data_IF_038002070790
#
_entry.id   IF_038002070790
#
_cell.length_a   1.000
_cell.length_b   1.000
_cell.length_c   1.000
_cell.angle_alpha   90.00
_cell.angle_beta   90.00
_cell.angle_gamma   90.00
#
_symmetry.space_group_name_H-M   'P 1'
#
loop_
_entity.id
_entity.type
_entity.pdbx_description
1 polymer ?
#
# COMPACT_ATOMS: atom_id res chain seq x y z
N UNK A 1 -3.92 17.63 -34.52
CA UNK A 1 -2.75 17.37 -33.86
C UNK A 1 -3.39 16.07 -33.28
N UNK A 2 -2.15 15.35 -32.49
CA UNK A 2 -2.53 13.57 -32.25
C UNK A 2 -3.13 14.08 -30.71
N UNK A 3 -3.81 13.30 -30.28
CA UNK A 3 -4.76 12.57 -29.37
C UNK A 3 -3.53 11.22 -29.07
N UNK A 4 -3.38 11.30 -27.50
CA UNK A 4 -2.20 10.02 -26.97
C UNK A 4 -3.79 9.02 -26.92
N UNK A 5 -2.53 7.81 -27.29
CA UNK A 5 -3.02 6.27 -27.65
C UNK A 5 -3.81 5.93 -26.17
N UNK A 6 -4.15 6.41 -25.19
CA UNK A 6 -4.02 6.52 -23.50
C UNK A 6 -5.64 6.96 -23.35
N UNK A 7 -6.06 7.22 -24.47
CA UNK A 7 -7.78 7.86 -24.30
C UNK A 7 -8.68 6.23 -24.60
N UNK A 8 -8.30 5.64 -25.01
CA UNK A 8 -9.41 4.21 -25.83
C UNK A 8 -9.20 3.29 -24.76
N UNK A 9 -10.63 3.15 -24.29
CA UNK A 9 -11.00 1.98 -23.65
C UNK A 9 -11.37 1.90 -21.64
N UNK A 10 -12.42 1.90 -21.60
CA UNK A 10 -13.84 1.31 -21.75
C UNK A 10 -14.46 0.65 -20.59
N UNK A 11 -15.61 0.91 -20.33
CA UNK A 11 -16.66 0.85 -21.48
C UNK A 11 -18.16 1.00 -20.17
N UNK A 12 -18.07 1.85 -19.29
CA UNK A 12 -19.53 2.27 -18.67
C UNK A 12 -19.48 3.86 -17.72
N UNK A 13 -18.20 4.42 -17.81
CA UNK A 13 -18.44 6.17 -17.24
C UNK A 13 -18.91 6.57 -18.84
N UNK A 14 -19.23 5.79 -19.98
CA UNK A 14 -19.76 6.68 -20.79
C UNK A 14 -21.29 7.21 -21.26
N UNK A 15 -22.34 6.58 -20.52
CA UNK A 15 -23.18 7.26 -20.80
C UNK A 15 -23.74 8.60 -19.70
N UNK A 16 -23.42 8.58 -18.59
CA UNK A 16 -23.26 10.30 -18.19
C UNK A 16 -22.85 11.46 -18.13
N UNK A 17 -21.09 11.01 -18.82
CA UNK A 17 -20.21 11.80 -19.34
C UNK A 17 -20.93 12.41 -20.97
N UNK A 18 -20.79 11.59 -22.09
CA UNK A 18 -21.46 11.74 -23.14
C UNK A 18 -22.68 13.01 -23.21
N UNK A 19 -23.43 12.91 -22.48
CA UNK A 19 -24.46 13.81 -22.01
C UNK A 19 -24.42 15.39 -21.83
N UNK A 20 -22.74 15.40 -20.69
CA UNK A 20 -22.13 16.56 -20.06
C UNK A 20 -21.17 17.07 -21.36
N UNK A 21 -20.30 16.19 -22.02
CA UNK A 21 -20.04 16.17 -22.71
C UNK A 21 -20.56 16.96 -24.69
N UNK A 22 -21.48 16.30 -24.83
CA UNK A 22 -22.37 16.62 -25.98
C UNK A 22 -22.74 18.00 -25.01
N UNK A 23 -23.20 18.52 -24.44
CA UNK A 23 -23.67 20.10 -23.65
C UNK A 23 -22.22 20.81 -24.28
N UNK A 24 -21.31 20.55 -24.08
CA UNK A 24 -19.83 21.02 -24.08
C UNK A 24 -19.19 20.98 -25.05
N UNK A 25 -19.72 20.39 -25.90
CA UNK A 25 -19.01 20.69 -28.01
C UNK A 25 -19.75 21.11 -28.08
N UNK A 26 -21.24 20.87 -27.80
CA UNK A 26 -22.05 21.95 -28.68
C UNK A 26 -22.46 23.85 -28.33
N UNK A 27 -21.42 23.58 -27.45
CA UNK A 27 -21.41 24.92 -26.24
C UNK A 27 -20.07 25.67 -26.64
N UNK A 28 -18.83 24.79 -27.51
CA UNK A 28 -18.13 25.20 -27.52
C UNK A 28 -17.31 24.75 -29.61
N UNK A 29 -18.11 23.94 -30.00
CA UNK A 29 -18.28 23.55 -31.52
C UNK A 29 -17.38 23.06 -31.93
N UNK A 30 -17.29 21.65 -31.23
CA UNK A 30 -16.28 20.25 -31.32
C UNK A 30 -17.39 19.41 -31.94
N UNK A 31 -16.58 18.10 -33.31
CA UNK A 31 -17.02 17.26 -33.12
C UNK A 31 -17.23 16.13 -32.73
N UNK A 32 -18.44 15.26 -32.45
CA UNK A 32 -18.21 13.80 -31.60
C UNK A 32 -17.73 12.56 -32.16
N UNK A 33 -16.92 12.23 -31.04
CA UNK A 33 -16.38 10.46 -31.64
C UNK A 33 -17.23 9.57 -31.62
N UNK A 34 -17.23 8.62 -32.29
CA UNK A 34 -18.35 7.16 -32.08
C UNK A 34 -17.10 6.29 -31.37
N UNK A 35 -18.89 5.33 -30.93
CA UNK A 35 -18.23 4.28 -29.63
C UNK A 35 -17.93 3.28 -29.56
N UNK A 36 -17.03 2.77 -28.97
CA UNK A 36 -16.71 1.24 -28.60
C UNK A 36 -17.56 0.67 -27.12
N UNK A 37 -18.56 -0.77 -27.77
CA UNK A 37 -19.17 -1.05 -27.40
C UNK A 37 -19.34 -2.48 -26.55
N UNK A 38 -17.88 -3.58 -27.16
CA UNK A 38 -18.09 -4.85 -27.18
C UNK A 38 -17.75 -5.68 -25.85
N UNK A 39 -17.15 -5.47 -24.85
CA UNK A 39 -16.65 -5.76 -23.77
C UNK A 39 -17.47 -7.08 -22.15
N UNK A 40 -18.78 -5.72 -22.48
CA UNK A 40 -19.26 -6.32 -21.10
C UNK A 40 -20.56 -6.84 -21.58
N UNK A 41 -20.80 -7.16 -22.33
CA UNK A 41 -22.86 -7.39 -23.15
C UNK A 41 -22.66 -8.95 -22.71
N UNK A 42 -22.01 -10.16 -22.46
CA UNK A 42 -22.48 -11.68 -22.43
C UNK A 42 -22.89 -12.01 -21.27
N UNK A 43 -22.50 -11.91 -19.70
CA UNK A 43 -23.02 -12.01 -18.85
C UNK A 43 -23.89 -11.18 -18.41
N UNK A 44 -24.19 -10.23 -19.06
CA UNK A 44 -25.17 -9.34 -18.35
C UNK A 44 -26.75 -9.55 -19.15
N UNK A 45 -26.12 -9.81 -20.46
CA UNK A 45 -27.19 -9.92 -21.28
C UNK A 45 -28.08 -11.81 -21.11
N UNK A 46 -27.35 -12.58 -20.91
CA UNK A 46 -27.21 -13.82 -20.27
C UNK A 46 -28.14 -14.00 -18.80
N UNK A 47 -27.82 -13.00 -17.72
CA UNK A 47 -28.89 -12.56 -16.87
C UNK A 47 -29.98 -11.96 -17.32
N UNK A 48 -30.37 -10.84 -18.08
CA UNK A 48 -31.35 -10.93 -18.71
C UNK A 48 -32.23 -11.51 -19.33
N UNK A 49 -31.66 -12.05 -20.33
CA UNK A 49 -32.53 -13.43 -20.61
C UNK A 49 -33.34 -14.92 -19.94
N UNK A 50 -32.35 -15.23 -18.64
CA UNK A 50 -33.17 -15.64 -17.32
C UNK A 50 -34.22 -15.10 -16.85
N UNK A 51 -34.28 -13.77 -16.64
CA UNK A 51 -34.92 -13.18 -15.95
C UNK A 51 -36.14 -13.00 -16.76
N UNK A 52 -35.97 -12.73 -18.22
CA UNK A 52 -36.74 -13.02 -18.46
C UNK A 52 -37.57 -14.47 -20.23
N UNK A 53 -36.75 -15.36 -19.35
CA UNK A 53 -37.19 -16.34 -19.60
C UNK A 53 -38.34 -17.19 -18.89
N UNK A 54 -39.24 -18.09 -19.74
CA UNK A 54 -40.76 -18.25 -18.52
C UNK A 54 -40.07 -19.99 -17.67
N UNK A 55 -38.90 -19.20 -17.03
CA UNK A 55 -38.32 -20.18 -15.90
C UNK A 55 -39.20 -20.24 -14.61
N UNK A 56 -38.33 -20.74 -13.05
CA UNK A 56 -39.39 -21.16 -12.45
C UNK A 56 -38.74 -19.00 -11.79
N UNK A 57 -40.21 -18.74 -11.20
CA UNK A 57 -39.77 -17.78 -10.03
C UNK A 57 -38.63 -17.38 -9.32
N UNK A 58 -38.35 -18.54 -8.72
CA UNK A 58 -37.01 -18.62 -7.78
C UNK A 58 -35.85 -18.14 -8.78
N UNK A 59 -35.53 -18.76 -9.94
CA UNK A 59 -34.62 -18.70 -11.02
C UNK A 59 -34.69 -17.33 -11.26
N UNK A 60 -35.65 -16.87 -11.99
CA UNK A 60 -36.03 -15.04 -11.81
C UNK A 60 -35.35 -14.08 -10.89
N UNK A 61 -35.76 -14.53 -9.90
CA UNK A 61 -35.61 -13.79 -8.30
C UNK A 61 -33.81 -14.31 -8.36
N UNK A 62 -33.26 -14.90 -7.89
CA UNK A 62 -31.62 -15.17 -8.21
C UNK A 62 -31.03 -14.32 -9.38
N UNK A 63 -31.35 -14.68 -10.44
CA UNK A 63 -30.90 -13.53 -11.42
C UNK A 63 -30.86 -12.38 -11.53
N UNK A 64 -31.88 -12.02 -11.07
CA UNK A 64 -32.22 -10.24 -10.39
C UNK A 64 -31.56 -10.14 -9.41
N UNK A 65 -31.11 -10.55 -8.16
CA UNK A 65 -30.58 -10.41 -7.35
C UNK A 65 -28.99 -10.25 -7.81
N UNK A 66 -28.27 -11.16 -8.58
CA UNK A 66 -27.29 -11.47 -9.50
C UNK A 66 -26.62 -9.83 -10.32
N UNK A 67 -27.87 -9.55 -11.26
CA UNK A 67 -27.62 -8.62 -11.88
C UNK A 67 -28.02 -7.12 -10.69
N UNK A 68 -28.40 -6.94 -10.25
CA UNK A 68 -28.56 -5.95 -8.63
C UNK A 68 -26.83 -5.85 -8.23
N UNK A 69 -26.42 -6.80 -7.86
CA UNK A 69 -25.13 -7.08 -7.49
C UNK A 69 -23.82 -6.68 -8.41
N UNK A 70 -24.26 -7.00 -9.64
CA UNK A 70 -22.95 -6.93 -10.53
C UNK A 70 -23.11 -5.13 -10.66
N UNK A 71 -24.33 -4.84 -10.89
CA UNK A 71 -24.45 -3.16 -11.41
C UNK A 71 -23.80 -2.32 -10.01
N UNK A 72 -24.22 -2.76 -8.81
CA UNK A 72 -23.47 -2.17 -7.70
C UNK A 72 -22.25 -2.40 -7.50
N UNK A 73 -21.47 -3.86 -8.11
CA UNK A 73 -20.06 -3.45 -8.02
C UNK A 73 -19.30 -2.95 -9.08
N UNK A 74 -20.07 -2.13 -10.38
CA UNK A 74 -20.26 -1.52 -11.29
C UNK A 74 -19.70 -0.43 -11.18
N UNK A 75 -21.10 0.63 -10.94
CA UNK A 75 -21.04 1.70 -9.90
C UNK A 75 -19.39 2.10 -8.80
N UNK A 76 -19.26 1.17 -7.80
CA UNK A 76 -18.57 1.07 -6.83
C UNK A 76 -17.11 1.68 -7.68
N UNK A 77 -17.06 0.35 -8.63
CA UNK A 77 -15.44 0.55 -9.24
C UNK A 77 -15.40 1.89 -10.38
N UNK A 78 -16.52 2.39 -10.94
CA UNK A 78 -16.15 3.67 -11.67
C UNK A 78 -16.47 4.90 -10.57
N UNK A 79 -17.08 5.10 -9.60
CA UNK A 79 -16.89 5.39 -8.09
C UNK A 79 -15.43 5.86 -7.81
N UNK A 80 -14.75 4.75 -7.57
CA UNK A 80 -13.47 4.48 -6.77
C UNK A 80 -12.35 5.01 -7.76
N UNK A 81 -11.98 4.47 -9.08
CA UNK A 81 -11.51 5.26 -10.15
C UNK A 81 -11.67 6.50 -10.79
N UNK A 82 -12.91 7.04 -10.15
CA UNK A 82 -13.43 8.60 -10.35
C UNK A 82 -12.56 9.32 -9.32
N UNK A 83 -12.51 8.83 -8.12
CA UNK A 83 -12.58 9.06 -6.82
C UNK A 83 -10.51 9.45 -7.08
N UNK A 84 -10.19 8.39 -7.57
CA UNK A 84 -8.48 8.16 -8.18
C UNK A 84 -7.99 9.53 -8.62
N UNK A 85 -8.62 9.42 -9.95
CA UNK A 85 -8.34 10.57 -10.69
C UNK A 85 -8.74 12.09 -10.06
N UNK A 86 -9.68 12.32 -9.45
CA UNK A 86 -9.90 13.72 -8.91
C UNK A 86 -8.80 14.02 -7.95
N UNK A 87 -8.65 12.77 -7.24
CA UNK A 87 -7.29 12.98 -5.89
C UNK A 87 -5.90 13.20 -6.53
N UNK A 88 -5.74 13.10 -7.87
CA UNK A 88 -3.92 13.58 -8.59
C UNK A 88 -3.91 15.17 -8.66
N UNK A 89 -5.40 15.64 -8.60
CA UNK A 89 -5.22 17.35 -8.65
C UNK A 89 -5.33 17.98 -7.17
N UNK A 90 -4.04 18.31 -6.80
CA UNK A 90 -3.40 19.26 -5.58
C UNK A 90 -4.85 19.56 -4.76
N UNK A 91 -5.73 20.46 -6.12
CA UNK A 91 -6.35 21.55 -5.04
C UNK A 91 -7.89 20.93 -4.60
N UNK A 92 -8.14 19.24 -5.24
CA UNK A 92 -9.40 18.14 -4.44
C UNK A 92 -8.84 17.99 -3.57
N UNK A 93 -7.89 17.35 -3.23
CA UNK A 93 -7.04 16.70 -1.96
C UNK A 93 -7.85 17.06 -0.39
N UNK A 94 -8.01 17.97 -0.23
CA UNK A 94 -8.61 18.71 1.24
C UNK A 94 -9.97 18.42 0.81
N UNK A 95 -10.19 18.82 0.02
CA UNK A 95 -11.87 18.92 -0.16
C UNK A 95 -12.49 16.89 -0.08
N UNK A 96 -11.96 16.29 -1.21
CA UNK A 96 -12.13 14.77 -1.82
C UNK A 96 -12.12 13.94 -0.21
N UNK A 97 -11.03 14.45 1.15
CA UNK A 97 -10.73 13.70 2.52
C UNK A 97 -11.70 13.95 3.09
N UNK A 98 -12.02 15.85 3.26
CA UNK A 98 -13.16 16.42 3.94
C UNK A 98 -13.99 15.70 3.76
N UNK A 99 -14.66 15.38 2.55
CA UNK A 99 -15.97 14.62 2.26
C UNK A 99 -16.65 13.75 3.05
N UNK A 100 -17.75 13.79 3.90
CA UNK A 100 -17.93 12.83 4.88
C UNK A 100 -18.39 11.26 4.16
N UNK A 101 -18.21 10.15 4.16
CA UNK A 101 -17.92 8.89 3.86
C UNK A 101 -17.03 8.66 2.84
N UNK A 102 -15.78 9.79 2.15
CA UNK A 102 -15.29 8.98 0.95
C UNK A 102 -13.88 8.14 1.63
N UNK A 103 -13.63 8.67 2.90
CA UNK A 103 -13.01 7.78 3.81
C UNK A 103 -13.40 6.40 3.85
N UNK A 104 -14.45 6.26 4.90
CA UNK A 104 -15.19 5.01 5.12
C UNK A 104 -15.43 4.39 3.92
N UNK A 105 -15.91 5.00 2.90
CA UNK A 105 -15.91 4.03 1.03
C UNK A 105 -14.81 3.62 0.66
N UNK A 106 -13.63 4.20 0.83
CA UNK A 106 -12.69 3.53 0.35
C UNK A 106 -11.69 2.80 1.44
N UNK A 107 -11.92 3.18 2.53
CA UNK A 107 -11.77 1.74 3.73
C UNK A 107 -12.24 0.52 3.29
N UNK A 108 -13.76 0.55 2.84
CA UNK A 108 -14.58 -0.77 2.70
C UNK A 108 -13.65 -1.16 1.66
N UNK A 109 -13.95 -0.58 0.16
CA UNK A 109 -13.22 -1.00 -0.83
C UNK A 109 -12.11 -1.86 -0.55
N UNK A 110 -11.17 -1.13 0.02
CA UNK A 110 -10.05 -1.72 0.28
C UNK A 110 -10.01 -3.44 1.19
N UNK A 111 -10.86 -3.47 1.71
CA UNK A 111 -11.59 -5.13 2.40
C UNK A 111 -12.28 -5.83 1.70
N UNK A 112 -13.17 -5.61 0.85
CA UNK A 112 -14.34 -5.96 0.36
C UNK A 112 -14.60 -5.84 -1.26
N UNK A 113 -13.44 -5.23 -1.63
CA UNK A 113 -13.18 -4.65 -3.31
C UNK A 113 -12.74 -5.51 -3.81
N UNK A 114 -12.96 -5.74 -5.70
CA UNK A 114 -11.92 -6.11 -6.54
C UNK A 114 -10.34 -5.94 -6.70
N UNK A 115 -9.30 -6.44 -7.13
CA UNK A 115 -8.10 -6.01 -6.75
C UNK A 115 -8.15 -5.07 -7.84
N UNK A 116 -9.01 -4.27 -9.15
CA UNK A 116 -8.46 -2.80 -9.25
C UNK A 116 -8.89 -1.74 -8.10
N UNK A 117 -10.46 -1.82 -7.95
CA UNK A 117 -11.09 -1.44 -6.46
C UNK A 117 -10.23 -1.20 -5.32
N UNK A 118 -9.55 -2.17 -4.90
CA UNK A 118 -8.57 -2.25 -4.20
C UNK A 118 -7.30 -1.44 -4.31
N UNK A 119 -6.91 -1.42 -5.44
CA UNK A 119 -5.50 -0.79 -5.92
C UNK A 119 -5.72 0.51 -5.98
N UNK A 120 -7.25 1.05 -6.78
CA UNK A 120 -7.30 2.45 -6.35
C UNK A 120 -7.63 3.08 -5.39
N UNK A 121 -8.42 2.22 -4.69
CA UNK A 121 -8.72 3.04 -3.01
C UNK A 121 -7.76 3.04 -2.18
N UNK A 122 -6.03 2.10 -2.53
CA UNK A 122 -5.18 2.75 -1.74
C UNK A 122 -4.18 3.67 -2.50
N UNK A 123 -4.27 3.67 -3.74
CA UNK A 123 -3.61 4.87 -4.44
C UNK A 123 -4.15 6.04 -4.28
N UNK A 124 -5.71 6.17 -4.08
CA UNK A 124 -6.75 7.63 -3.64
C UNK A 124 -6.03 7.82 -2.28
N UNK A 125 -5.79 6.97 -1.17
CA UNK A 125 -5.75 7.40 -0.12
C UNK A 125 -3.75 8.14 0.13
N UNK A 126 -3.56 7.18 -1.18
CA UNK A 126 -1.71 7.87 -0.90
C UNK A 126 -1.54 9.47 -1.39
N UNK A 127 -2.65 9.34 -2.29
CA UNK A 127 -2.47 10.76 -3.14
C UNK A 127 -3.24 11.64 -1.93
N UNK A 128 -4.13 11.37 -1.08
CA UNK A 128 -5.15 12.23 -0.25
C UNK A 128 -3.97 12.30 0.63
N UNK A 129 -3.14 11.35 1.20
CA UNK A 129 -1.79 11.67 2.11
C UNK A 129 -1.08 12.45 1.84
N UNK A 130 -0.41 13.00 0.59
CA UNK A 130 0.28 14.04 0.37
C UNK A 130 0.09 15.02 0.88
N UNK A 131 -1.19 15.59 1.43
CA UNK A 131 -1.46 16.76 2.40
C UNK A 131 -1.71 16.35 4.16
N UNK A 132 -1.09 17.14 4.49
CA UNK A 132 -0.39 17.40 6.07
C UNK A 132 -2.34 17.03 7.05
N UNK A 133 -2.93 17.91 6.66
CA UNK A 133 -4.03 17.96 7.55
C UNK A 133 -4.85 16.38 7.06
N UNK A 134 -4.91 15.95 5.92
CA UNK A 134 -5.94 14.50 5.37
C UNK A 134 -4.87 13.14 6.47
N UNK A 135 -3.92 13.71 6.74
CA UNK A 135 -3.51 12.39 6.99
C UNK A 135 -3.68 11.48 8.35
N UNK A 136 -4.84 12.85 8.82
CA UNK A 136 -5.39 12.62 10.25
C UNK A 136 -6.61 11.77 10.24
N UNK A 137 -7.66 12.23 8.85
CA UNK A 137 -8.63 11.74 8.56
C UNK A 137 -8.20 10.27 8.11
N UNK A 138 -7.60 9.85 7.57
CA UNK A 138 -6.76 8.47 6.92
C UNK A 138 -6.47 7.82 7.90
N UNK A 139 -5.75 7.90 8.81
CA UNK A 139 -4.98 7.33 9.86
C UNK A 139 -5.47 6.76 10.70
N UNK A 140 -7.05 6.85 10.81
CA UNK A 140 -8.00 6.06 11.62
C UNK A 140 -7.71 4.70 11.55
N UNK A 141 -7.62 3.95 12.55
CA UNK A 141 -7.22 2.44 12.48
C UNK A 141 -8.02 1.22 11.96
N UNK A 142 -9.49 1.89 11.66
CA UNK A 142 -10.04 0.64 10.22
C UNK A 142 -9.48 0.91 8.82
N UNK A 143 -8.83 2.01 8.52
CA UNK A 143 -8.19 2.13 7.10
C UNK A 143 -6.85 1.76 7.25
N UNK A 144 -6.05 1.96 8.27
CA UNK A 144 -4.57 1.20 8.81
C UNK A 144 -4.75 -0.21 8.86
N UNK A 145 -5.74 -0.47 9.23
CA UNK A 145 -5.92 -2.33 9.43
C UNK A 145 -6.09 -2.92 7.90
N UNK A 146 -6.83 -2.03 7.33
CA UNK A 146 -7.32 -2.27 5.86
C UNK A 146 -6.35 -2.41 4.71
N UNK A 147 -4.83 -1.36 4.89
CA UNK A 147 -3.90 -1.33 4.64
C UNK A 147 -2.82 -2.67 4.63
N UNK A 148 -2.92 -2.67 6.08
CA UNK A 148 -2.09 -3.96 6.16
C UNK A 148 -2.25 -5.11 5.92
N UNK A 149 -3.97 -5.44 5.99
CA UNK A 149 -4.11 -6.51 5.25
C UNK A 149 -3.90 -6.34 4.01
N UNK A 150 -4.17 -5.89 3.06
CA UNK A 150 -3.79 -5.89 1.94
C UNK A 150 -2.42 -5.77 1.31
N UNK A 151 -0.98 -5.47 2.20
CA UNK A 151 -0.07 -5.74 2.06
C UNK A 151 0.43 -6.83 2.12
N UNK A 152 -0.51 -8.09 3.07
CA UNK A 152 -0.84 -9.27 3.31
C UNK A 152 -1.15 -10.25 2.75
N UNK A 153 -1.92 -9.96 1.77
CA UNK A 153 -2.76 -10.52 0.48
C UNK A 153 -1.99 -10.91 -1.03
N UNK A 154 -0.74 -10.20 -1.31
CA UNK A 154 0.47 -10.64 -2.35
C UNK A 154 -0.50 -9.73 -3.82
N UNK A 155 0.06 -9.72 -4.57
CA UNK A 155 -0.04 -8.86 -5.90
C UNK A 155 1.17 -7.82 -6.06
N UNK A 156 1.78 -7.74 -7.05
CA UNK A 156 2.92 -6.71 -6.81
C UNK A 156 2.34 -5.54 -6.97
N UNK A 157 1.67 -5.14 -8.12
CA UNK A 157 0.66 -3.81 -7.72
C UNK A 157 -0.03 -3.06 -7.09
N UNK A 158 -0.68 -4.18 -6.23
CA UNK A 158 -1.42 -4.15 -4.91
C UNK A 158 -0.37 -3.62 -3.55
N UNK A 159 0.40 -4.43 -3.36
CA UNK A 159 1.57 -4.74 -2.65
C UNK A 159 2.52 -3.16 -2.79
N UNK A 160 2.44 -2.78 -4.06
CA UNK A 160 3.11 -1.57 -3.73
C UNK A 160 2.95 -0.30 -3.70
N UNK A 161 2.12 0.22 -3.94
CA UNK A 161 0.66 1.22 -3.78
C UNK A 161 0.39 1.07 -1.86
N UNK A 162 0.37 -0.16 -1.33
CA UNK A 162 0.29 -0.41 0.05
C UNK A 162 1.26 0.03 0.47
N UNK A 163 2.53 -0.22 -0.12
CA UNK A 163 4.12 -0.12 0.84
C UNK A 163 4.35 1.14 0.31
N UNK A 164 4.15 1.65 -0.32
CA UNK A 164 4.15 3.56 -0.68
C UNK A 164 3.49 4.21 0.06
N UNK A 165 2.11 3.75 0.38
CA UNK A 165 1.53 4.22 1.45
C UNK A 165 2.20 4.34 3.20
N UNK A 166 2.30 2.56 3.84
CA UNK A 166 2.50 2.33 4.61
C UNK A 166 4.10 3.19 4.95
N UNK A 167 5.05 3.45 4.12
CA UNK A 167 6.66 4.34 4.19
C UNK A 167 5.98 5.77 4.00
N UNK A 168 4.83 6.40 3.70
CA UNK A 168 4.75 7.90 3.82
C UNK A 168 3.72 7.52 5.23
N UNK A 169 2.84 6.75 5.87
CA UNK A 169 2.48 6.71 6.90
C UNK A 169 3.65 6.32 8.61
N UNK A 170 4.40 5.43 8.21
CA UNK A 170 6.00 5.34 8.65
C UNK A 170 6.50 6.48 8.95
N UNK A 171 6.72 7.89 8.32
CA UNK A 171 7.41 8.72 7.57
C UNK A 171 6.82 9.80 8.88
N UNK A 172 5.51 9.70 9.19
CA UNK A 172 4.39 10.49 9.74
C UNK A 172 4.55 10.41 11.57
N UNK A 173 4.08 9.38 11.29
CA UNK A 173 3.35 8.43 12.48
C UNK A 173 4.79 7.49 13.30
N UNK A 174 6.24 7.59 12.70
CA UNK A 174 6.57 6.90 13.66
C UNK A 174 7.07 7.34 14.93
N UNK A 175 6.48 8.63 15.60
CA UNK A 175 6.43 8.64 17.08
C UNK A 175 5.34 8.24 18.04
N UNK A 176 4.23 8.30 17.09
CA UNK A 176 2.77 8.30 17.50
C UNK A 176 1.78 7.04 17.87
N UNK A 177 2.60 6.19 16.83
CA UNK A 177 1.34 4.94 16.70
C UNK A 177 2.34 3.61 16.61
N UNK A 178 2.34 3.35 18.19
CA UNK A 178 2.97 2.08 18.49
C UNK A 178 2.94 0.87 17.73
N UNK A 179 1.10 1.05 17.89
CA UNK A 179 0.28 -0.19 17.42
C UNK A 179 0.60 -0.74 15.76
N UNK A 180 1.36 0.73 14.51
CA UNK A 180 1.53 0.36 13.35
C UNK A 180 2.80 -0.54 13.43
N UNK A 181 3.55 -0.40 13.90
CA UNK A 181 4.95 -1.28 13.72
C UNK A 181 4.16 -2.60 14.43
N UNK A 182 3.47 -3.01 15.20
CA UNK A 182 3.16 -4.65 15.74
C UNK A 182 2.52 -5.09 14.73
N UNK A 183 1.56 -4.14 14.22
CA UNK A 183 0.88 -4.80 12.85
C UNK A 183 1.70 -4.86 11.37
N UNK A 184 2.56 -3.95 11.43
CA UNK A 184 3.21 -3.92 9.98
C UNK A 184 3.86 -4.86 9.75
N UNK A 185 4.95 -5.07 10.81
CA UNK A 185 6.51 -5.72 10.57
C UNK A 185 5.91 -7.46 11.06
N UNK A 186 5.27 -7.91 11.19
CA UNK A 186 4.79 -9.34 11.08
C UNK A 186 4.04 -9.47 9.96
N UNK A 187 3.33 -9.14 9.01
CA UNK A 187 3.23 -9.02 7.51
C UNK A 187 4.34 -8.96 6.92
N UNK A 188 4.93 -8.20 6.82
CA UNK A 188 6.04 -7.95 6.18
C UNK A 188 7.23 -9.09 6.33
N UNK A 189 7.25 -9.68 7.36
CA UNK A 189 8.54 -10.50 7.25
C UNK A 189 7.93 -11.79 6.96
N UNK A 190 6.77 -12.25 7.18
CA UNK A 190 5.87 -12.87 6.88
C UNK A 190 5.83 -13.35 5.03
N UNK A 191 5.82 -12.04 4.68
CA UNK A 191 5.90 -12.46 3.18
C UNK A 191 7.03 -12.23 2.48
N UNK A 192 8.29 -11.67 3.10
CA UNK A 192 9.23 -11.73 2.78
C UNK A 192 10.32 -13.00 3.03
N UNK A 193 9.52 -13.80 4.00
CA UNK A 193 10.23 -15.04 4.48
C UNK A 193 9.29 -16.01 3.43
N UNK A 194 8.32 -15.81 2.92
CA UNK A 194 7.76 -16.73 1.19
C UNK A 194 8.14 -16.33 0.31
N UNK A 195 9.33 -15.07 0.08
CA UNK A 195 9.99 -14.87 -1.23
C UNK A 195 8.79 -13.80 -2.02
N UNK A 196 7.70 -13.43 -1.38
CA UNK A 196 6.85 -12.53 -2.09
C UNK A 196 7.15 -11.10 -1.92
N UNK A 197 7.02 -10.12 -3.23
CA UNK A 197 7.69 -9.04 -3.32
C UNK A 197 8.65 -8.30 -2.30
N UNK A 198 9.75 -9.11 -2.17
CA UNK A 198 10.71 -9.04 -1.32
C UNK A 198 11.31 -7.40 -1.57
N UNK A 199 11.79 -7.01 -3.03
CA UNK A 199 11.89 -6.05 -3.34
C UNK A 199 11.24 -4.67 -2.90
N UNK A 200 9.76 -4.79 -2.92
CA UNK A 200 9.03 -3.54 -2.35
C UNK A 200 8.37 -3.42 -0.86
N UNK A 201 8.95 -4.86 -0.32
CA UNK A 201 8.19 -4.95 1.12
C UNK A 201 9.81 -4.82 1.82
N UNK A 202 10.79 -5.00 1.39
CA UNK A 202 12.06 -4.91 2.37
C UNK A 202 12.66 -3.24 2.70
N UNK A 203 12.80 -2.44 1.56
CA UNK A 203 12.77 -0.85 1.69
C UNK A 203 11.87 -0.62 2.94
N UNK A 204 10.78 -0.73 3.62
CA UNK A 204 9.61 -0.23 4.50
C UNK A 204 9.98 -1.00 5.58
N UNK A 205 10.78 -2.16 5.81
CA UNK A 205 11.15 -2.99 6.81
C UNK A 205 12.79 -2.24 7.34
N UNK A 206 13.43 -1.83 6.41
CA UNK A 206 14.59 -0.79 6.15
C UNK A 206 14.10 0.37 6.84
N UNK A 207 13.24 1.21 6.63
CA UNK A 207 12.94 2.21 7.26
C UNK A 207 12.37 2.11 8.32
N UNK A 208 11.82 1.02 8.90
CA UNK A 208 11.08 0.90 10.34
C UNK A 208 12.10 0.11 11.28
N UNK A 209 12.91 -0.18 10.70
CA UNK A 209 14.28 -0.39 11.49
C UNK A 209 15.11 0.54 11.74
N UNK A 210 14.93 1.63 11.61
CA UNK A 210 16.05 3.30 12.17
C UNK A 210 14.86 3.18 13.48
N UNK A 211 14.11 2.63 13.45
CA UNK A 211 12.79 3.16 15.40
C UNK A 211 13.38 1.74 16.01
N UNK A 212 13.94 1.49 17.80
CA UNK A 212 14.16 1.13 18.28
C UNK A 212 13.04 0.10 18.45
N UNK A 213 11.73 0.45 18.31
CA UNK A 213 10.63 -0.16 18.34
C UNK A 213 10.65 -0.95 17.45
N UNK A 214 10.83 -0.50 16.22
CA UNK A 214 10.64 -1.68 14.77
C UNK A 214 11.99 -2.85 14.78
N UNK A 215 12.97 -2.40 15.49
CA UNK A 215 14.53 -3.10 15.50
C UNK A 215 13.65 -4.43 16.70
N UNK A 216 13.14 -3.93 17.83
CA UNK A 216 12.88 -5.01 18.46
C UNK A 216 11.81 -6.07 18.04
N UNK A 217 10.31 -5.69 17.57
CA UNK A 217 9.80 -6.22 16.86
C UNK A 217 10.43 -7.64 15.97
N UNK A 218 11.66 -7.00 15.27
CA UNK A 218 12.03 -7.66 13.89
C UNK A 218 12.84 -8.58 15.18
N UNK A 219 13.42 -8.39 16.10
CA UNK A 219 14.33 -9.74 16.84
C UNK A 219 13.27 -10.36 17.29
N UNK A 220 12.36 -10.06 17.98
CA UNK A 220 10.96 -10.71 18.69
C UNK A 220 10.91 -11.73 17.62
N UNK A 221 10.77 -11.18 16.30
CA UNK A 221 10.33 -12.87 15.17
C UNK A 221 11.46 -13.48 14.68
N UNK A 222 12.68 -13.09 15.33
CA UNK A 222 14.15 -13.82 14.55
C UNK A 222 14.36 -13.42 13.15
N UNK A 223 13.72 -12.34 13.11
CA UNK A 223 14.12 -11.83 11.54
C UNK A 223 15.32 -12.13 10.71
N UNK A 224 16.94 -11.94 11.88
CA UNK A 224 18.20 -12.16 11.28
C UNK A 224 18.41 -13.24 10.79
N UNK A 225 17.73 -14.63 10.90
CA UNK A 225 18.36 -15.72 10.25
C UNK A 225 17.35 -15.43 8.59
N UNK A 226 15.86 -14.89 8.59
CA UNK A 226 15.73 -14.39 6.83
C UNK A 226 16.58 -13.74 6.22
N UNK A 227 17.04 -11.90 6.79
CA UNK A 227 18.29 -11.40 6.15
C UNK A 227 19.33 -12.50 5.68
N UNK A 228 19.80 -13.30 6.48
CA UNK A 228 21.25 -13.91 6.06
C UNK A 228 20.44 -14.98 5.08
N UNK A 229 18.79 -15.28 4.72
CA UNK A 229 18.84 -16.44 3.56
C UNK A 229 18.87 -15.19 2.36
N UNK A 230 18.46 -14.18 3.11
CA UNK A 230 18.46 -13.09 1.68
C UNK A 230 19.77 -13.08 0.81
N UNK A 231 20.84 -12.59 1.77
CA UNK A 231 22.17 -12.44 0.95
C UNK A 231 22.55 -13.67 0.53
N UNK A 232 22.62 -14.83 0.62
CA UNK A 232 23.01 -15.65 0.44
C UNK A 232 22.22 -16.09 -1.30
N UNK A 233 20.51 -15.92 -1.78
CA UNK A 233 20.21 -15.72 -3.05
C UNK A 233 21.30 -14.35 -3.69
N UNK A 234 21.04 -15.28 -5.18
CA UNK A 234 21.30 -13.85 -5.89
C UNK A 234 20.41 -12.97 -6.55
N UNK A 235 20.31 -11.69 -6.49
CA UNK A 235 19.19 -10.75 -6.07
C UNK A 235 19.65 -9.25 -6.44
N UNK A 236 18.75 -8.67 -6.74
CA UNK A 236 19.28 -6.97 -7.13
C UNK A 236 19.80 -6.30 -6.12
N UNK A 237 20.86 -5.65 -6.18
CA UNK A 237 21.67 -4.77 -5.44
C UNK A 237 21.29 -4.09 -4.21
N UNK A 238 19.89 -3.34 -4.80
CA UNK A 238 18.87 -2.42 -3.69
C UNK A 238 18.23 -3.47 -2.46
N UNK A 239 17.53 -4.74 -2.59
CA UNK A 239 17.66 -5.95 -2.01
C UNK A 239 18.39 -6.00 -0.86
N UNK A 240 19.60 -6.24 -1.18
CA UNK A 240 20.97 -6.52 -0.62
C UNK A 240 21.33 -5.60 0.31
N UNK A 241 21.19 -3.82 -0.39
CA UNK A 241 21.69 -2.55 0.53
C UNK A 241 20.72 -2.83 1.67
N UNK A 242 19.28 -2.71 1.28
CA UNK A 242 18.61 -2.85 2.34
C UNK A 242 18.29 -4.10 3.76
N UNK A 243 18.72 -5.31 3.55
CA UNK A 243 19.31 -6.28 4.08
C UNK A 243 20.06 -5.88 4.77
N UNK A 244 21.27 -4.85 4.59
CA UNK A 244 22.71 -4.65 5.36
C UNK A 244 22.05 -3.70 6.65
N UNK A 245 21.17 -2.45 5.45
CA UNK A 245 20.51 -1.29 6.34
C UNK A 245 19.87 -2.09 7.95
N UNK A 246 19.27 -3.12 7.31
CA UNK A 246 18.76 -3.69 8.61
C UNK A 246 19.18 -4.06 9.80
N UNK A 247 20.10 -5.58 9.59
CA UNK A 247 21.36 -5.79 9.96
C UNK A 247 22.22 -4.51 10.90
N UNK A 248 22.62 -3.47 10.22
CA UNK A 248 23.16 -2.32 10.77
C UNK A 248 22.52 -2.15 12.24
N UNK A 249 20.74 -1.97 11.95
CA UNK A 249 20.45 -0.96 13.13
C UNK A 249 19.67 -1.83 13.90
N UNK A 250 19.88 -3.39 13.55
CA UNK A 250 19.70 -4.17 15.00
C UNK A 250 21.07 -4.20 15.63
N UNK A 251 21.97 -4.27 14.91
CA UNK A 251 23.69 -4.16 16.07
C UNK A 251 23.63 -3.31 16.21
N UNK A 252 23.42 -1.65 15.70
CA UNK A 252 22.77 -0.60 16.84
C UNK A 252 22.37 -0.55 17.73
N UNK A 253 21.34 -0.96 17.77
CA UNK A 253 20.32 -1.03 18.77
C UNK A 253 20.53 -2.13 20.02
N UNK A 254 21.48 -3.44 19.58
CA UNK A 254 21.96 -4.19 20.83
C UNK A 254 22.59 -3.44 21.44
N UNK A 255 24.12 -2.75 20.82
CA UNK A 255 24.63 -1.77 21.44
C UNK A 255 24.55 -0.89 22.25
N UNK A 256 23.31 0.07 21.51
CA UNK A 256 22.43 0.76 22.28
C UNK A 256 21.95 0.69 23.80
N UNK A 257 21.48 -0.38 23.64
CA UNK A 257 20.45 -1.24 24.39
C UNK A 257 21.29 -1.68 25.73
N UNK A 258 22.38 -2.23 25.33
CA UNK A 258 23.13 -3.07 26.23
C UNK A 258 24.69 -3.59 26.17
N UNK A 259 24.72 -2.57 25.90
CA UNK A 259 26.50 -2.00 25.72
C UNK A 259 27.05 -3.18 25.49
N UNK A 260 26.62 -4.49 24.63
CA UNK A 260 27.09 -5.75 24.04
C UNK A 260 28.54 -5.79 23.86
N UNK A 261 28.92 -5.09 22.60
CA UNK A 261 30.05 -4.93 22.04
C UNK A 261 31.33 -4.16 22.99
N UNK A 262 30.59 -3.04 23.59
CA UNK A 262 31.65 -2.00 24.31
C UNK A 262 32.08 -3.00 25.74
N UNK A 263 31.12 -3.91 26.12
CA UNK A 263 31.17 -4.87 27.41
C UNK A 263 32.39 -6.03 26.52
N UNK A 264 32.24 -6.65 25.25
CA UNK A 264 33.15 -7.40 25.30
C UNK A 264 34.59 -6.88 24.61
N UNK A 265 34.34 -6.11 24.33
CA UNK A 265 35.57 -5.02 23.78
C UNK A 265 36.84 -4.80 25.22
N UNK A 266 36.12 -4.74 26.44
CA UNK A 266 36.85 -4.34 27.47
C UNK A 266 37.44 -5.78 28.68
N UNK A 267 36.24 -7.16 28.41
CA UNK A 267 36.34 -7.66 29.33
C UNK A 267 36.43 -8.90 28.39
N UNK A 268 36.48 -9.56 26.95
CA UNK A 268 36.60 -10.35 26.09
C UNK A 268 38.06 -10.91 26.30
N UNK A 269 38.57 -12.30 25.79
CA UNK A 269 39.45 -12.82 24.76
C UNK A 269 40.18 -11.76 23.73
N UNK A 270 41.40 -11.70 23.53
CA UNK A 270 41.82 -10.89 22.47
C UNK A 270 41.16 -10.95 21.27
N UNK A 271 40.41 -12.51 20.85
CA UNK A 271 40.17 -12.46 19.82
C UNK A 271 38.65 -11.52 19.38
N UNK A 272 37.61 -11.99 21.03
CA UNK A 272 36.80 -11.05 20.99
C UNK A 272 37.01 -9.92 20.89
N UNK A 273 37.97 -8.93 21.54
CA UNK A 273 38.15 -7.70 21.58
C UNK A 273 38.52 -7.07 20.53
N UNK A 274 39.02 -7.80 19.71
CA UNK A 274 39.45 -7.11 18.69
C UNK A 274 38.24 -7.40 17.45
N UNK A 275 37.48 -7.93 17.38
CA UNK A 275 36.52 -8.49 16.82
C UNK A 275 35.01 -7.11 17.29
N UNK A 276 35.01 -6.89 18.63
CA UNK A 276 34.47 -5.94 19.13
C UNK A 276 34.38 -4.90 18.72
N UNK A 277 36.01 -4.55 19.03
CA UNK A 277 36.84 -2.70 18.34
C UNK A 277 35.90 -2.94 16.80
N UNK A 278 36.02 -3.48 16.44
CA UNK A 278 35.71 -3.68 14.99
C UNK A 278 34.47 -3.25 14.22
N UNK A 279 33.39 -3.82 14.95
CA UNK A 279 31.77 -3.77 15.00
C UNK A 279 31.99 -2.36 15.75
N UNK A 280 31.99 -2.04 16.74
CA UNK A 280 32.04 -0.53 17.39
C UNK A 280 32.19 0.51 16.44
N UNK A 281 33.79 0.48 15.83
CA UNK A 281 34.56 1.32 14.61
C UNK A 281 33.26 1.56 13.82
N UNK A 282 33.04 0.57 13.20
CA UNK A 282 31.65 0.57 12.34
C UNK A 282 30.41 1.14 12.54
N UNK A 283 30.02 0.81 13.69
CA UNK A 283 29.13 1.88 14.19
C UNK A 283 28.38 3.27 13.92
N UNK A 284 30.58 3.50 14.61
CA UNK A 284 30.61 4.93 15.16
C UNK A 284 30.80 5.60 14.01
N UNK A 285 31.24 5.07 12.84
CA UNK A 285 31.34 5.61 11.98
C UNK A 285 29.92 5.82 10.69
N UNK A 286 29.29 4.84 10.73
CA UNK A 286 28.05 4.83 10.06
C UNK A 286 26.72 5.01 11.08
N UNK A 287 26.78 4.82 12.68
CA UNK A 287 25.45 4.99 12.79
C UNK A 287 25.72 7.14 12.94
N UNK A 288 24.24 7.50 12.97
CA UNK A 288 23.64 8.75 13.19
C UNK A 288 23.53 8.86 14.54
N UNK A 289 24.34 10.09 15.36
CA UNK A 289 24.74 10.67 16.66
C UNK A 289 22.94 10.72 17.14
N UNK A 290 22.59 9.53 17.77
CA UNK A 290 21.74 9.81 18.67
C UNK A 290 22.30 10.31 19.81
N UNK A 291 23.49 11.57 20.20
CA UNK A 291 23.32 12.07 21.16
C UNK A 291 22.78 12.22 22.05
N UNK A 292 23.09 11.32 23.43
CA UNK A 292 22.12 11.04 24.36
C UNK A 292 21.54 12.32 25.45
N UNK A 293 20.56 12.55 24.78
CA UNK A 293 20.08 13.19 25.73
C UNK A 293 19.77 13.43 27.36
N UNK A 294 20.83 12.31 27.86
CA UNK A 294 19.98 12.48 29.67
C UNK A 294 19.94 13.68 29.96
N UNK A 295 18.92 14.40 30.23
CA UNK A 295 18.31 14.97 31.55
C UNK A 295 18.30 14.18 32.81
#
# INVERSE_FOLDING_TARGET
MDVPKEFKCTLSKKIMIDELITQWCLLHKFELPKSSQEIVTDGISSLLQRISSPSSVKDQTKAAEELRSQTKRFANENLITTLFNLSIVAKNKTVIAETPLVIPLLTNSLKQGTAETRRNSAATLLSLSAVDSNRLLIGNSKTLNALIGLTGEGGLFITEAASQFSTSIVYQYQRTEKRLFQLLIPVLTHKIKEGSNVAELLPLLALLSTHNRGVKEMNDLGYISDLLSIFRKPSCPEIHENAVVIVFNMLNEEENQYGTFTKLARQGSDRAVRKADAILKWLKRHGTGKESQRG
#
